data_IF_656013088086
#
_entry.id   IF_656013088086
#
_cell.length_a   1.000
_cell.length_b   1.000
_cell.length_c   1.000
_cell.angle_alpha   90.00
_cell.angle_beta   90.00
_cell.angle_gamma   90.00
#
_symmetry.space_group_name_H-M   'P 1'
#
loop_
_entity.id
_entity.type
_entity.pdbx_description
1 polymer ?
#
# COMPACT_ATOMS: atom_id res chain seq x y z
N UNK A 1 3.90 -17.65 -2.90
CA UNK A 1 4.22 -18.38 -4.58
C UNK A 1 3.40 -19.73 -4.21
N UNK A 2 2.46 -20.19 -5.69
CA UNK A 2 1.53 -21.51 -5.49
C UNK A 2 1.67 -22.45 -5.25
N UNK A 3 3.58 -22.65 -5.24
CA UNK A 3 4.05 -23.87 -5.38
C UNK A 3 5.17 -24.82 -4.09
N UNK A 4 5.16 -24.46 -3.13
CA UNK A 4 5.21 -24.43 -2.06
C UNK A 4 4.62 -24.16 -0.48
N UNK A 5 3.53 -24.86 -0.78
CA UNK A 5 2.84 -24.92 0.63
C UNK A 5 3.07 -26.20 1.67
N UNK A 6 3.53 -25.92 2.02
CA UNK A 6 4.62 -27.16 3.37
C UNK A 6 4.00 -26.51 4.69
N UNK A 7 3.86 -27.73 5.48
CA UNK A 7 3.49 -27.67 7.38
C UNK A 7 1.77 -27.78 7.21
N UNK A 8 2.05 -27.88 8.75
CA UNK A 8 0.23 -27.94 9.25
C UNK A 8 -0.65 -26.59 9.52
N UNK A 9 -0.38 -25.33 9.04
CA UNK A 9 -0.98 -23.91 9.09
C UNK A 9 -0.67 -23.08 8.03
N UNK A 10 -1.92 -22.11 7.57
CA UNK A 10 -1.24 -21.61 6.47
C UNK A 10 -2.28 -19.81 7.04
N UNK A 11 -0.97 -18.96 7.10
CA UNK A 11 -1.31 -17.51 7.64
C UNK A 11 -1.59 -16.68 6.43
N UNK A 12 -2.76 -16.23 6.57
CA UNK A 12 -2.99 -14.95 5.24
C UNK A 12 -2.43 -13.77 6.22
N UNK A 13 -1.34 -13.02 5.11
CA UNK A 13 -1.28 -12.25 5.33
C UNK A 13 -1.78 -10.82 5.69
N UNK A 14 -1.59 -10.20 6.10
CA UNK A 14 -1.97 -8.65 6.61
C UNK A 14 -2.69 -8.01 5.45
N UNK A 15 -2.62 -8.23 4.26
CA UNK A 15 -2.82 -7.68 2.74
C UNK A 15 -3.88 -8.93 2.24
N UNK A 16 -4.20 -10.05 2.97
CA UNK A 16 -5.43 -10.97 2.48
C UNK A 16 -4.33 -11.94 1.55
N UNK A 17 -5.12 -12.63 0.80
CA UNK A 17 -4.02 -13.68 -0.15
C UNK A 17 -5.77 -14.11 -1.15
N UNK A 18 -5.31 -14.21 -2.26
CA UNK A 18 -6.19 -15.04 -3.01
C UNK A 18 -7.02 -16.32 -2.80
N UNK A 19 -8.20 -16.44 -3.04
CA UNK A 19 -8.88 -17.33 -2.88
C UNK A 19 -7.83 -18.86 -3.27
N UNK A 20 -7.74 -19.14 -4.45
CA UNK A 20 -6.87 -19.81 -5.16
C UNK A 20 -6.10 -20.67 -4.26
N UNK A 21 -5.50 -19.49 -3.42
CA UNK A 21 -4.21 -20.36 -2.43
C UNK A 21 -4.75 -20.76 -1.26
N UNK A 22 -5.85 -19.88 -0.61
CA UNK A 22 -6.88 -20.56 0.27
C UNK A 22 -7.51 -22.31 0.39
N UNK A 23 -7.76 -22.14 -0.88
CA UNK A 23 -8.69 -23.29 -1.16
C UNK A 23 -7.46 -24.13 -1.63
N UNK A 24 -6.36 -24.27 -1.90
CA UNK A 24 -5.24 -24.88 -2.02
C UNK A 24 -4.53 -25.20 -0.42
N UNK A 25 -4.63 -24.64 0.13
CA UNK A 25 -4.13 -24.88 1.63
C UNK A 25 -5.06 -25.34 2.33
N UNK A 26 -6.45 -25.69 2.30
CA UNK A 26 -7.93 -26.49 2.89
C UNK A 26 -7.68 -27.65 2.00
N UNK A 27 -7.18 -27.74 0.86
CA UNK A 27 -7.22 -28.94 0.37
C UNK A 27 -6.20 -30.13 0.90
N UNK A 28 -4.98 -29.62 0.67
CA UNK A 28 -3.94 -30.11 1.90
C UNK A 28 -3.98 -30.05 3.17
N UNK A 29 -5.24 -29.41 3.86
CA UNK A 29 -5.57 -29.81 5.45
C UNK A 29 -5.37 -28.86 6.50
N UNK A 30 -4.57 -28.05 5.72
CA UNK A 30 -3.49 -26.81 6.75
C UNK A 30 -4.70 -25.97 7.64
N UNK A 31 -4.77 -26.30 8.51
CA UNK A 31 -5.75 -24.97 9.20
C UNK A 31 -4.89 -23.49 9.27
N UNK A 32 -6.12 -22.83 8.47
CA UNK A 32 -6.44 -21.18 8.08
C UNK A 32 -6.06 -20.45 9.42
N UNK A 33 -5.49 -19.83 9.39
CA UNK A 33 -5.51 -18.53 10.38
C UNK A 33 -5.65 -17.07 9.51
N UNK A 34 -6.74 -16.53 9.47
CA UNK A 34 -6.74 -15.43 9.02
C UNK A 34 -5.98 -14.27 9.73
N UNK A 35 -5.08 -13.53 9.26
CA UNK A 35 -4.45 -12.41 9.78
C UNK A 35 -4.37 -11.36 8.61
N UNK A 36 -5.18 -10.81 8.05
CA UNK A 36 -6.09 -9.70 7.23
C UNK A 36 -6.27 -8.76 8.05
N UNK A 37 -5.35 -7.53 7.96
CA UNK A 37 -5.47 -6.17 8.42
C UNK A 37 -7.13 -5.72 8.44
N UNK A 38 -7.45 -5.38 9.63
CA UNK A 38 -9.24 -4.79 9.65
C UNK A 38 -9.45 -3.69 8.46
N UNK A 39 -8.43 -2.38 8.90
CA UNK A 39 -8.25 -1.68 7.61
C UNK A 39 -8.46 -2.14 6.09
N UNK A 40 -7.62 -3.03 5.89
CA UNK A 40 -8.07 -3.67 4.45
C UNK A 40 -9.35 -4.59 4.45
N UNK A 41 -9.58 -5.23 5.78
CA UNK A 41 -11.39 -5.42 5.83
C UNK A 41 -12.20 -4.66 5.07
N UNK A 42 -12.26 -3.81 5.96
CA UNK A 42 -13.40 -2.43 5.92
C UNK A 42 -12.79 -1.34 4.41
N UNK A 43 -11.90 -1.81 3.87
CA UNK A 43 -11.54 -1.06 2.55
C UNK A 43 -12.25 -1.81 1.44
N UNK A 44 -11.82 -3.37 1.59
CA UNK A 44 -12.79 -4.32 0.54
C UNK A 44 -14.26 -4.24 0.61
N UNK A 45 -14.65 -4.32 2.08
CA UNK A 45 -16.11 -4.09 2.43
C UNK A 45 -16.76 -2.29 1.60
N UNK A 46 -16.52 -1.55 2.00
CA UNK A 46 -16.55 -0.17 1.43
C UNK A 46 -16.55 -0.30 0.06
N UNK A 47 -15.71 -0.91 -0.87
CA UNK A 47 -15.73 -0.89 -2.32
C UNK A 47 -16.53 -2.01 -2.57
N UNK A 48 -17.06 -3.07 -2.19
CA UNK A 48 -18.30 -3.75 -2.52
C UNK A 48 -19.67 -2.71 -1.93
N UNK A 49 -19.64 -2.27 -1.11
CA UNK A 49 -20.74 -1.17 -0.99
C UNK A 49 -20.83 -0.44 -2.15
N UNK A 50 -20.13 0.18 -2.79
CA UNK A 50 -20.08 0.76 -3.68
C UNK A 50 -20.59 0.43 -4.68
N UNK A 51 -20.01 -0.88 -5.46
CA UNK A 51 -20.27 -1.96 -6.21
C UNK A 51 -21.73 -2.34 -6.25
N UNK A 52 -22.58 -2.26 -5.37
CA UNK A 52 -23.79 -2.58 -4.56
C UNK A 52 -24.94 -1.96 -4.99
N UNK A 53 -24.11 -0.62 -4.90
CA UNK A 53 -25.28 0.60 -4.98
C UNK A 53 -24.91 0.94 -6.62
N UNK A 54 -24.51 0.38 -7.28
CA UNK A 54 -24.45 0.52 -8.87
C UNK A 54 -23.08 1.72 -9.02
N UNK A 55 -22.17 1.14 -8.64
CA UNK A 55 -20.79 2.29 -8.74
C UNK A 55 -20.03 1.76 -9.50
N UNK A 56 -19.50 2.24 -10.58
CA UNK A 56 -18.24 1.74 -11.40
C UNK A 56 -17.01 2.09 -10.23
N UNK A 57 -16.84 1.14 -9.69
CA UNK A 57 -15.53 1.39 -8.82
C UNK A 57 -14.50 1.65 -9.31
N UNK A 58 -13.33 2.88 -9.13
CA UNK A 58 -12.02 2.65 -9.28
C UNK A 58 -11.41 2.93 -8.29
N UNK A 59 -10.23 1.56 -7.99
CA UNK A 59 -9.50 1.52 -7.21
C UNK A 59 -7.86 2.25 -7.11
N UNK A 60 -7.00 3.23 -6.39
CA UNK A 60 -6.37 3.81 -6.60
C UNK A 60 -5.10 3.69 -5.89
N UNK A 61 -4.42 2.67 -6.67
CA UNK A 61 -3.25 1.15 -5.85
C UNK A 61 -2.46 0.58 -6.98
N UNK A 62 -1.41 -0.06 -6.08
CA UNK A 62 0.05 -0.37 -7.19
C UNK A 62 -0.81 -1.79 -7.72
N UNK A 63 -0.56 -1.95 -9.31
CA UNK A 63 -0.75 -3.38 -10.08
C UNK A 63 0.23 -4.29 -9.31
N UNK A 64 -0.58 -5.33 -8.89
CA UNK A 64 -0.10 -6.78 -8.70
C UNK A 64 0.06 -6.79 -6.95
N UNK A 65 -0.04 -6.01 -6.30
CA UNK A 65 0.01 -5.75 -4.96
C UNK A 65 -0.98 -6.98 -4.60
N UNK A 66 -0.92 -7.42 -3.34
CA UNK A 66 -2.09 -8.52 -2.87
C UNK A 66 -2.98 -8.16 -2.50
N UNK A 67 -3.39 -7.33 -1.70
CA UNK A 67 -4.37 -6.33 -1.14
C UNK A 67 -5.71 -5.79 -2.79
N UNK A 68 -4.69 -5.50 -3.76
CA UNK A 68 -5.54 -4.80 -5.22
C UNK A 68 -5.96 -6.18 -5.77
N UNK A 69 -4.86 -7.06 -6.30
CA UNK A 69 -5.51 -8.80 -6.13
C UNK A 69 -6.79 -9.10 -5.66
N UNK A 70 -6.46 -9.15 -4.78
CA UNK A 70 -7.81 -9.34 -3.70
C UNK A 70 -8.99 -9.01 -3.90
N UNK A 71 -9.01 -7.59 -3.62
CA UNK A 71 -10.21 -6.70 -4.35
C UNK A 71 -10.69 -6.35 -5.84
N UNK A 72 -9.83 -6.91 -6.64
CA UNK A 72 -9.79 -7.65 -7.99
C UNK A 72 -10.54 -8.77 -8.03
N UNK A 73 -10.03 -9.68 -7.45
CA UNK A 73 -11.11 -10.80 -7.04
C UNK A 73 -12.46 -10.70 -6.98
N UNK A 74 -12.51 -10.02 -5.72
CA UNK A 74 -13.74 -9.63 -5.04
C UNK A 74 -14.97 -9.20 -5.96
N UNK A 75 -14.13 -7.77 -6.81
CA UNK A 75 -15.51 -7.28 -7.27
C UNK A 75 -15.05 -7.87 -8.66
N UNK A 76 -14.40 -8.45 -9.61
CA UNK A 76 -14.19 -8.70 -11.40
C UNK A 76 -14.23 -7.42 -11.37
N UNK A 77 -15.36 -7.20 -12.89
CA UNK A 77 -15.13 -6.20 -13.70
C UNK A 77 -15.60 -4.93 -13.14
N UNK A 78 -16.63 -5.06 -11.91
CA UNK A 78 -16.72 -3.58 -11.11
C UNK A 78 -15.65 -2.86 -10.64
N UNK A 79 -14.73 -3.30 -10.49
CA UNK A 79 -13.47 -2.66 -9.85
C UNK A 79 -12.38 -2.51 -11.11
N UNK A 80 -11.80 -1.19 -11.15
CA UNK A 80 -10.74 -0.94 -12.01
C UNK A 80 -9.52 -0.33 -11.25
N UNK A 81 -8.23 -0.92 -11.09
CA UNK A 81 -7.33 -0.61 -10.59
C UNK A 81 -6.38 0.22 -11.27
N UNK A 82 -5.82 1.80 -11.16
CA UNK A 82 -5.05 2.85 -11.29
C UNK A 82 -3.87 3.38 -10.74
N UNK A 83 -3.04 3.37 -11.34
CA UNK A 83 -1.73 3.81 -10.29
C UNK A 83 -1.76 5.13 -10.74
N UNK A 84 -1.68 5.57 -12.09
CA UNK A 84 -1.18 6.92 -12.38
C UNK A 84 -2.62 7.62 -12.91
N UNK A 85 -2.37 8.79 -13.19
CA UNK A 85 -3.30 10.05 -13.56
C UNK A 85 -3.65 9.57 -15.53
N UNK A 86 -2.47 9.46 -15.80
CA UNK A 86 -2.95 9.11 -17.43
C UNK A 86 -3.67 7.38 -17.18
N UNK A 87 -3.40 6.75 -16.71
CA UNK A 87 -4.47 5.60 -16.42
C UNK A 87 -6.03 5.77 -15.79
N UNK A 88 -5.91 6.83 -15.44
CA UNK A 88 -7.28 7.01 -14.75
C UNK A 88 -7.71 7.83 -15.71
N UNK A 89 -7.24 8.65 -16.38
CA UNK A 89 -7.82 9.02 -17.75
C UNK A 89 -7.97 8.29 -19.13
N UNK A 90 -7.49 7.47 -18.92
CA UNK A 90 -7.62 6.70 -19.95
C UNK A 90 -9.46 5.59 -19.60
N UNK A 91 -9.65 5.40 -18.14
CA UNK A 91 -10.54 4.56 -18.12
C UNK A 91 -11.81 5.46 -18.47
N UNK A 92 -12.57 3.92 -19.41
CA UNK A 92 -13.94 4.38 -19.63
C UNK A 92 -15.18 4.38 -18.96
N UNK A 93 -15.44 5.55 -18.47
CA UNK A 93 -16.45 6.07 -17.64
C UNK A 93 -17.62 5.47 -18.48
N UNK A 94 -18.55 4.97 -17.74
CA UNK A 94 -19.90 4.15 -17.80
C UNK A 94 -21.24 4.75 -17.12
N UNK A 95 -21.14 5.20 -15.66
CA UNK A 95 -21.96 5.92 -15.36
C UNK A 95 -21.53 6.73 -13.63
N UNK A 96 -22.23 6.49 -12.74
CA UNK A 96 -21.87 6.67 -11.49
C UNK A 96 -20.33 5.77 -11.05
N UNK A 97 -19.55 7.16 -10.45
CA UNK A 97 -17.58 6.52 -10.03
C UNK A 97 -17.95 6.56 -8.51
N UNK A 98 -17.40 5.38 -7.93
CA UNK A 98 -17.04 5.12 -6.36
C UNK A 98 -15.53 4.95 -6.84
N UNK A 99 -14.94 6.05 -5.70
CA UNK A 99 -13.50 5.84 -5.60
C UNK A 99 -12.68 5.15 -4.26
N UNK A 100 -12.17 4.22 -4.03
CA UNK A 100 -11.36 3.89 -2.92
C UNK A 100 -9.83 3.70 -3.23
N UNK A 101 -8.84 3.64 -1.94
CA UNK A 101 -7.49 3.57 -1.84
C UNK A 101 -7.12 2.43 -1.58
N UNK A 102 -6.04 1.97 -1.81
CA UNK A 102 -5.10 1.39 -1.65
C UNK A 102 -4.85 1.58 0.15
N UNK A 103 -4.93 0.87 1.21
CA UNK A 103 -4.44 1.44 2.25
C UNK A 103 -3.34 1.82 2.57
N UNK A 104 -1.95 1.60 1.88
CA UNK A 104 -1.23 2.55 1.79
C UNK A 104 -0.40 3.20 0.77
N UNK A 105 -1.59 3.70 -0.07
CA UNK A 105 -1.29 4.52 -1.08
C UNK A 105 -0.99 6.11 -0.23
N UNK A 106 0.13 6.54 -1.79
CA UNK A 106 0.23 7.97 -1.04
C UNK A 106 -0.80 8.64 -1.46
N UNK A 107 -1.24 10.00 -0.46
CA UNK A 107 -2.53 10.74 -0.23
C UNK A 107 -2.53 11.84 -1.07
N UNK A 108 -1.12 12.32 -1.67
CA UNK A 108 -1.20 13.05 -2.76
C UNK A 108 -1.82 12.63 -4.30
N UNK A 109 -0.77 11.35 -4.44
CA UNK A 109 -1.70 10.07 -5.17
C UNK A 109 -3.01 10.30 -5.61
N UNK A 110 -3.67 10.18 -4.63
CA UNK A 110 -5.19 9.60 -4.15
C UNK A 110 -6.00 10.94 -4.89
N UNK A 111 -5.28 12.20 -4.16
CA UNK A 111 -5.92 12.92 -4.13
C UNK A 111 -6.00 13.71 -5.61
N UNK A 112 -4.76 13.72 -6.46
CA UNK A 112 -4.83 13.85 -7.41
C UNK A 112 -5.58 13.37 -8.81
N UNK A 113 -5.39 11.53 -8.64
CA UNK A 113 -6.37 11.44 -9.53
C UNK A 113 -7.76 11.19 -8.73
N UNK A 114 -8.64 11.46 -7.86
CA UNK A 114 -9.67 11.72 -8.01
C UNK A 114 -10.20 13.29 -8.18
N UNK A 115 -9.17 14.11 -7.97
CA UNK A 115 -9.51 15.37 -8.74
C UNK A 115 -9.92 15.64 -9.75
N UNK A 116 -9.09 14.61 -11.15
CA UNK A 116 -9.05 14.50 -12.60
C UNK A 116 -10.35 13.63 -12.90
N UNK A 117 -10.84 12.85 -12.01
CA UNK A 117 -12.47 12.26 -11.96
C UNK A 117 -13.39 13.23 -11.94
N UNK A 118 -13.22 13.35 -10.94
CA UNK A 118 -14.38 14.73 -10.71
C UNK A 118 -14.62 15.20 -11.75
N UNK A 119 -13.92 15.70 -12.52
CA UNK A 119 -14.09 16.55 -13.62
C UNK A 119 -14.89 15.84 -14.94
N UNK A 120 -14.54 14.51 -14.59
CA UNK A 120 -15.09 13.47 -15.80
C UNK A 120 -16.56 12.64 -15.17
N UNK A 121 -17.60 12.99 -14.66
CA UNK A 121 -18.54 12.43 -14.34
C UNK A 121 -19.21 13.05 -13.38
N UNK A 122 -20.96 12.57 -13.43
CA UNK A 122 -21.85 13.49 -12.97
C UNK A 122 -22.02 13.22 -11.12
N UNK A 123 -22.03 11.61 -11.40
CA UNK A 123 -21.65 11.19 -9.42
C UNK A 123 -20.17 10.98 -9.32
N UNK A 124 -19.77 11.47 -8.54
CA UNK A 124 -18.79 10.67 -7.96
C UNK A 124 -18.74 10.41 -6.48
N UNK A 125 -18.50 9.57 -5.87
CA UNK A 125 -18.76 9.12 -4.08
C UNK A 125 -17.30 8.55 -3.70
N UNK A 126 -15.96 9.86 -2.93
CA UNK A 126 -14.69 9.12 -2.73
C UNK A 126 -14.97 8.47 -1.36
N UNK A 127 -15.09 7.35 -0.92
CA UNK A 127 -14.59 6.55 0.19
C UNK A 127 -12.70 7.08 0.81
N UNK A 128 -12.52 7.39 1.18
CA UNK A 128 -11.33 7.67 1.92
C UNK A 128 -10.45 6.17 2.68
N UNK A 129 -10.27 5.15 1.80
CA UNK A 129 -9.89 4.23 2.46
C UNK A 129 -8.31 3.85 2.78
N UNK A 130 -6.93 4.90 2.54
CA UNK A 130 -5.90 5.19 3.59
C UNK A 130 -5.87 4.55 4.63
N UNK A 131 -4.92 3.70 5.26
CA UNK A 131 -5.05 3.47 6.88
C UNK A 131 -4.18 4.97 7.54
N UNK A 132 -5.20 5.32 8.23
CA UNK A 132 -4.55 6.73 9.30
C UNK A 132 -3.25 6.53 10.07
N UNK A 133 -2.28 5.00 10.49
CA UNK A 133 -1.08 4.82 10.78
C UNK A 133 -0.15 5.30 9.73
N UNK A 134 -0.66 4.93 8.65
CA UNK A 134 0.26 5.13 7.56
C UNK A 134 -0.17 7.15 6.81
N UNK A 135 -1.37 6.99 7.09
CA UNK A 135 -1.56 8.59 6.96
C UNK A 135 -0.48 9.25 7.70
N UNK A 136 -0.41 9.37 9.09
CA UNK A 136 0.22 9.83 9.79
C UNK A 136 1.79 9.84 9.88
N UNK A 137 2.09 8.96 9.27
CA UNK A 137 3.44 8.43 8.95
C UNK A 137 4.37 9.21 7.67
N UNK A 138 3.06 9.48 7.00
CA UNK A 138 3.38 9.93 5.82
C UNK A 138 3.04 11.40 5.88
N UNK A 139 2.25 11.99 6.66
CA UNK A 139 2.20 13.64 7.44
C UNK A 139 3.47 13.89 8.60
N UNK A 140 4.13 13.38 8.98
CA UNK A 140 4.80 13.40 9.76
C UNK A 140 6.90 13.31 8.93
N UNK A 141 6.97 12.53 8.17
CA UNK A 141 7.60 13.13 7.05
C UNK A 141 7.77 14.13 6.10
N UNK A 142 6.67 14.35 5.46
CA UNK A 142 6.53 15.62 4.84
C UNK A 142 6.86 17.23 5.74
N UNK A 143 6.41 16.81 7.04
CA UNK A 143 6.45 18.21 8.08
C UNK A 143 8.23 17.80 8.41
N UNK A 144 8.68 16.93 8.18
CA UNK A 144 10.36 16.82 8.66
C UNK A 144 11.02 17.46 7.20
N UNK A 145 10.59 17.09 6.12
CA UNK A 145 11.59 17.43 5.13
C UNK A 145 12.13 18.68 5.18
N UNK A 146 11.42 19.68 5.41
CA UNK A 146 12.42 21.04 5.23
C UNK A 146 13.32 21.14 6.39
N UNK A 147 13.43 20.38 7.21
CA UNK A 147 14.48 20.30 8.43
C UNK A 147 15.58 19.36 8.14
N UNK A 148 15.65 18.18 7.11
CA UNK A 148 16.76 17.76 6.78
C UNK A 148 17.56 17.91 5.68
N UNK A 149 18.63 17.39 5.69
CA UNK A 149 19.60 17.35 4.34
C UNK A 149 19.49 16.17 3.78
N UNK A 150 18.88 15.08 4.19
CA UNK A 150 18.79 13.40 3.37
C UNK A 150 18.06 13.03 4.21
N UNK A 151 16.99 11.35 3.26
CA UNK A 151 16.00 11.13 4.33
C UNK A 151 16.29 9.31 4.28
N UNK A 152 16.43 9.40 5.28
CA UNK A 152 17.22 7.49 5.19
C UNK A 152 15.63 6.71 5.79
N UNK A 153 15.05 5.74 4.66
CA UNK A 153 14.27 5.02 4.74
C UNK A 153 13.99 3.92 5.42
N UNK A 154 14.26 2.78 6.12
CA UNK A 154 14.53 1.45 6.54
C UNK A 154 13.50 0.64 6.42
N UNK A 155 13.92 -0.45 5.36
CA UNK A 155 12.69 -1.56 5.35
C UNK A 155 13.01 -2.18 4.01
N UNK A 156 11.24 -2.84 3.66
CA UNK A 156 12.12 -3.88 2.19
C UNK A 156 11.75 -2.94 1.30
N UNK A 157 12.35 -3.38 -0.10
CA UNK A 157 11.73 -2.64 -1.10
C UNK A 157 10.32 -3.11 -1.75
N UNK A 158 9.92 -4.29 -1.06
CA UNK A 158 8.55 -5.12 -1.46
C UNK A 158 7.12 -4.39 -0.19
N UNK A 159 8.37 -3.30 0.19
CA UNK A 159 6.84 -2.61 1.20
C UNK A 159 6.11 -1.49 0.60
N UNK A 160 4.65 -1.30 0.19
CA UNK A 160 4.34 -0.08 -0.49
C UNK A 160 4.66 0.86 0.42
N UNK A 161 4.67 0.80 1.72
CA UNK A 161 4.03 1.79 2.71
C UNK A 161 5.96 2.57 2.99
N UNK A 162 6.97 1.48 3.03
CA UNK A 162 8.11 1.95 3.02
C UNK A 162 8.90 2.75 1.29
N UNK A 163 8.12 2.09 0.19
CA UNK A 163 8.53 2.84 -1.31
C UNK A 163 7.75 4.17 -0.98
N UNK A 164 6.45 4.07 -0.54
CA UNK A 164 5.59 5.88 -0.54
C UNK A 164 6.87 6.61 0.11
N UNK A 165 7.28 6.26 1.37
CA UNK A 165 8.04 7.23 2.03
C UNK A 165 9.28 7.72 1.25
N UNK A 166 10.07 6.87 0.61
CA UNK A 166 11.21 6.90 -0.17
C UNK A 166 10.79 7.84 -1.78
N UNK A 167 9.65 7.16 -2.00
CA UNK A 167 9.33 8.57 -3.22
C UNK A 167 8.75 9.88 -2.89
N UNK A 168 8.63 9.93 -1.44
CA UNK A 168 8.21 11.61 -0.99
C UNK A 168 9.57 12.24 -0.72
N UNK A 169 10.68 11.23 -0.43
CA UNK A 169 11.65 12.18 -0.48
C UNK A 169 11.80 12.45 -1.62
N UNK A 170 12.04 11.75 -2.78
CA UNK A 170 12.71 11.53 -3.92
C UNK A 170 11.94 13.14 -4.97
N UNK A 171 11.03 12.79 -4.69
CA UNK A 171 10.16 13.70 -5.66
C UNK A 171 10.32 15.50 -4.32
N UNK A 172 10.87 15.57 -3.40
CA UNK A 172 10.79 16.92 -3.00
C UNK A 172 12.42 17.00 -3.52
N UNK A 173 13.59 16.19 -4.24
CA UNK A 173 14.71 16.75 -4.71
C UNK A 173 15.84 16.54 -3.66
N UNK A 174 15.40 15.79 -2.37
CA UNK A 174 16.33 15.48 -1.36
C UNK A 174 17.19 14.40 -1.39
N UNK A 175 18.09 14.48 -1.08
CA UNK A 175 18.81 12.26 -1.00
C UNK A 175 18.15 11.64 -0.17
N UNK A 176 17.67 10.62 -1.12
CA UNK A 176 17.19 9.71 -0.26
C UNK A 176 17.49 8.42 -0.74
N UNK A 177 17.29 7.61 0.52
CA UNK A 177 18.37 6.14 0.62
C UNK A 177 17.20 5.22 1.05
N UNK A 178 16.47 4.15 0.35
CA UNK A 178 15.96 2.92 0.79
C UNK A 178 16.31 1.67 0.44
N UNK A 179 16.69 1.88 2.13
CA UNK A 179 17.84 0.11 2.29
C UNK A 179 17.44 -0.72 3.40
N UNK A 180 17.13 -1.96 2.96
CA UNK A 180 17.37 -3.34 3.67
C UNK A 180 19.07 -3.55 4.42
N UNK A 181 19.76 -2.85 5.21
CA UNK A 181 20.77 -3.35 5.57
C UNK A 181 21.94 -2.33 6.05
N UNK A 182 22.58 -2.32 7.03
CA UNK A 182 23.89 -0.79 6.54
C UNK A 182 25.04 -2.24 7.21
N UNK A 183 25.95 -2.10 6.46
CA UNK A 183 26.86 -2.93 6.57
C UNK A 183 28.14 -1.48 6.06
N UNK A 184 29.41 -1.70 7.05
CA UNK A 184 30.37 -1.03 6.99
C UNK A 184 32.05 -1.82 6.75
N UNK A 185 32.89 -0.83 5.97
CA UNK A 185 34.16 -1.11 5.48
C UNK A 185 34.98 -2.42 6.75
N UNK A 186 35.62 -2.90 6.35
CA UNK A 186 36.17 -4.15 7.23
C UNK A 186 37.64 -3.25 8.52
N UNK A 187 37.38 -2.06 8.38
CA UNK A 187 38.33 -1.15 8.95
C UNK A 187 37.21 -0.44 9.60
N UNK A 188 35.56 -0.74 10.08
CA UNK A 188 34.74 -0.12 11.36
C UNK A 188 34.56 -1.18 12.51
N UNK A 189 34.92 -0.50 13.06
CA UNK A 189 34.33 -1.05 14.50
C UNK A 189 32.88 -1.36 14.56
N UNK A 190 32.26 -2.60 15.02
CA UNK A 190 31.00 -2.52 14.81
C UNK A 190 30.28 -1.93 15.94
N UNK A 191 30.92 -1.21 16.79
CA UNK A 191 30.13 -0.41 17.78
C UNK A 191 29.82 1.25 17.09
N UNK A 192 30.72 1.25 15.72
CA UNK A 192 30.44 2.16 15.04
C UNK A 192 28.79 2.06 14.54
N UNK A 193 28.42 1.25 13.86
CA UNK A 193 27.53 0.44 13.67
C UNK A 193 26.37 0.23 14.46
N UNK A 194 26.30 -0.03 15.76
CA UNK A 194 25.81 0.04 16.84
C UNK A 194 25.20 1.45 17.12
N UNK A 195 26.43 2.42 17.08
CA UNK A 195 25.97 3.82 17.39
C UNK A 195 25.23 4.65 16.40
N UNK A 196 25.02 4.54 15.39
CA UNK A 196 24.64 4.74 13.74
C UNK A 196 23.14 4.31 14.03
N UNK A 197 23.23 2.97 14.84
CA UNK A 197 21.32 2.30 14.79
C UNK A 197 20.84 2.94 15.87
N UNK A 198 21.63 3.03 16.95
CA UNK A 198 21.34 3.44 18.33
C UNK A 198 20.67 4.94 17.80
N UNK A 199 21.95 5.53 16.99
CA UNK A 199 21.27 7.11 16.80
C UNK A 199 19.83 7.11 15.66
N UNK A 200 20.18 6.53 14.85
CA UNK A 200 18.86 6.32 14.18
C UNK A 200 17.40 5.65 14.97
N UNK A 201 17.85 5.13 16.01
CA UNK A 201 16.63 5.00 17.16
C UNK A 201 15.77 5.73 17.77
N UNK A 202 17.14 6.67 18.34
CA UNK A 202 16.69 8.11 19.25
C UNK A 202 15.95 9.01 18.34
N UNK A 203 16.24 8.97 17.31
CA UNK A 203 15.90 10.02 16.55
C UNK A 203 14.61 9.73 16.02
N UNK A 204 13.94 8.38 16.42
CA UNK A 204 12.39 8.56 15.80
C UNK A 204 12.39 6.77 15.45
N UNK A 205 13.33 6.15 14.97
CA UNK A 205 13.01 4.66 14.63
C UNK A 205 12.58 3.48 15.73
N UNK A 206 10.75 4.06 15.93
CA UNK A 206 10.91 2.55 16.75
C UNK A 206 9.89 1.81 15.79
#
# INVERSE_FOLDING_TARGET
RHGDLDGNAFVVSAYGVEHAVLDEARRRGMAVVDATCPVVIRAHALAERLAAEGYQVIAVGDHGHPEMVTLKELLGDRVTVVHTREEAAAVKITGKLGVVSQTTQSQENFRQIVADLVLRVRELKVLNTLCPAITVRQEETDAMMPLIDALLVVGGHGSSNTTRLAEMGRARGLPTYHTLGVVSGASTPTWIIEAVMLRLQELGGA
#
